data_IF_520650996649
#
_entry.id   IF_520650996649
#
_cell.length_a   1.000
_cell.length_b   1.000
_cell.length_c   1.000
_cell.angle_alpha   90.00
_cell.angle_beta   90.00
_cell.angle_gamma   90.00
#
_symmetry.space_group_name_H-M   'P 1'
#
loop_
_entity.id
_entity.type
_entity.pdbx_description
1 polymer ?
#
# COMPACT_ATOMS: atom_id res chain seq x y z
N UNK A 1 1.41 -16.88 -54.26
CA UNK A 1 2.16 -16.06 -52.97
C UNK A 1 1.41 -15.87 -52.23
N UNK A 2 0.05 -15.36 -52.56
CA UNK A 2 -0.98 -14.70 -51.62
C UNK A 2 -1.32 -16.19 -50.89
N UNK A 3 -1.48 -17.12 -51.61
CA UNK A 3 -2.04 -18.05 -50.42
C UNK A 3 -1.43 -18.78 -49.78
N UNK A 4 0.05 -19.01 -49.60
CA UNK A 4 1.05 -19.10 -49.05
C UNK A 4 1.32 -18.20 -47.33
N UNK A 5 0.70 -17.05 -47.42
CA UNK A 5 0.92 -16.36 -46.75
C UNK A 5 -0.45 -16.16 -45.45
N UNK A 6 -1.52 -16.43 -45.97
CA UNK A 6 -3.04 -16.67 -44.97
C UNK A 6 -2.50 -17.84 -44.13
N UNK A 7 -1.94 -18.98 -45.19
CA UNK A 7 -1.60 -20.42 -44.78
C UNK A 7 -0.89 -19.98 -43.51
N UNK A 8 0.15 -19.45 -43.56
CA UNK A 8 1.37 -19.29 -42.65
C UNK A 8 0.61 -18.52 -41.60
N UNK A 9 -0.19 -17.39 -41.95
CA UNK A 9 -0.59 -16.46 -40.51
C UNK A 9 -2.37 -17.52 -39.68
N UNK A 10 -2.81 -18.23 -40.60
CA UNK A 10 -3.78 -19.29 -39.41
C UNK A 10 -2.80 -20.78 -38.80
N UNK A 11 -1.84 -21.22 -39.22
CA UNK A 11 -0.79 -21.74 -38.49
C UNK A 11 -0.33 -21.34 -37.45
N UNK A 12 0.12 -19.77 -37.26
CA UNK A 12 0.60 -18.60 -36.34
C UNK A 12 -0.17 -18.69 -35.08
N UNK A 13 -1.84 -18.36 -35.72
CA UNK A 13 -3.15 -18.08 -34.79
C UNK A 13 -3.01 -19.84 -34.42
N UNK A 14 -2.93 -20.69 -34.66
CA UNK A 14 -3.62 -21.93 -34.18
C UNK A 14 -2.53 -22.46 -33.07
N UNK A 15 -0.89 -22.09 -33.37
CA UNK A 15 0.14 -22.42 -32.67
C UNK A 15 0.14 -21.57 -31.20
N UNK A 16 -0.37 -19.80 -31.52
CA UNK A 16 -0.37 -18.53 -30.24
C UNK A 16 -1.23 -19.40 -29.19
N UNK A 17 -2.49 -19.50 -30.05
CA UNK A 17 -3.88 -20.26 -29.16
C UNK A 17 -3.33 -21.57 -28.47
N UNK A 18 -2.92 -22.37 -29.43
CA UNK A 18 -2.35 -24.03 -28.47
C UNK A 18 -1.20 -23.41 -27.17
N UNK A 19 -0.51 -22.17 -27.82
CA UNK A 19 0.52 -22.07 -26.57
C UNK A 19 -0.03 -21.45 -25.47
N UNK A 20 -1.12 -20.42 -25.75
CA UNK A 20 -1.65 -19.58 -24.85
C UNK A 20 -2.88 -20.78 -23.49
N UNK A 21 -3.27 -21.63 -24.42
CA UNK A 21 -3.90 -22.75 -23.44
C UNK A 21 -3.00 -23.67 -22.82
N UNK A 22 -2.28 -24.04 -23.52
CA UNK A 22 -0.80 -25.00 -22.66
C UNK A 22 -0.37 -24.43 -21.66
N UNK A 23 -0.32 -22.76 -21.54
CA UNK A 23 0.30 -22.10 -20.61
C UNK A 23 -0.41 -21.61 -19.48
N UNK A 24 -1.72 -21.52 -19.75
CA UNK A 24 -2.88 -21.78 -18.65
C UNK A 24 -3.50 -22.90 -18.09
N UNK A 25 -2.72 -23.84 -18.69
CA UNK A 25 -3.28 -25.03 -18.61
C UNK A 25 -2.18 -25.73 -16.99
N UNK A 26 -1.14 -25.25 -17.62
CA UNK A 26 0.15 -25.38 -16.94
C UNK A 26 -0.14 -24.57 -15.58
N UNK A 27 -0.04 -23.32 -15.62
CA UNK A 27 -0.34 -22.65 -14.34
C UNK A 27 -1.32 -22.43 -13.95
N UNK A 28 -2.37 -23.56 -14.15
CA UNK A 28 -3.55 -24.00 -13.39
C UNK A 28 -3.86 -24.08 -11.67
N UNK A 29 -2.52 -24.94 -11.51
CA UNK A 29 -2.34 -25.36 -10.01
C UNK A 29 -1.61 -24.14 -9.68
N UNK A 30 -0.82 -23.47 -9.47
CA UNK A 30 -0.77 -22.02 -8.95
C UNK A 30 -1.73 -20.95 -8.97
N UNK A 31 -2.48 -20.90 -9.90
CA UNK A 31 -3.62 -19.56 -10.08
C UNK A 31 -4.98 -19.72 -9.50
N UNK A 32 -5.40 -21.44 -10.16
CA UNK A 32 -6.57 -21.61 -9.82
C UNK A 32 -7.14 -22.24 -8.92
N UNK A 33 -8.22 -22.13 -8.01
CA UNK A 33 -8.50 -22.77 -6.90
C UNK A 33 -8.55 -24.77 -6.66
N UNK A 34 -7.73 -24.98 -6.31
CA UNK A 34 -7.96 -26.94 -5.88
C UNK A 34 -9.22 -26.82 -5.45
N UNK A 35 -10.53 -27.42 -6.48
CA UNK A 35 -11.86 -27.82 -6.16
C UNK A 35 -12.80 -26.82 -5.45
N UNK A 36 -12.41 -25.47 -5.64
CA UNK A 36 -13.63 -24.60 -5.38
C UNK A 36 -14.15 -24.37 -6.33
N UNK A 37 -15.77 -24.14 -6.57
CA UNK A 37 -16.48 -24.04 -7.28
C UNK A 37 -16.59 -22.21 -7.48
N UNK A 38 -16.59 -22.04 -8.97
CA UNK A 38 -16.64 -20.58 -9.36
C UNK A 38 -17.41 -19.90 -9.12
N UNK A 39 -18.74 -20.91 -8.51
CA UNK A 39 -20.53 -19.99 -8.02
C UNK A 39 -20.25 -19.92 -6.08
N UNK A 40 -19.61 -20.25 -6.17
CA UNK A 40 -19.14 -20.25 -4.18
C UNK A 40 -18.10 -19.40 -3.85
N UNK A 41 -17.06 -19.27 -4.85
CA UNK A 41 -16.18 -17.85 -5.14
C UNK A 41 -17.21 -16.64 -5.52
N UNK A 42 -17.50 -16.79 -6.36
CA UNK A 42 -18.69 -15.26 -6.06
C UNK A 42 -19.59 -14.90 -5.39
N UNK A 43 -20.06 -16.00 -5.14
CA UNK A 43 -21.15 -15.97 -3.99
C UNK A 43 -20.36 -15.18 -2.60
N UNK A 44 -19.15 -16.00 -2.55
CA UNK A 44 -18.24 -15.26 -1.01
C UNK A 44 -17.61 -13.39 -1.50
N UNK A 45 -17.37 -13.55 -2.85
CA UNK A 45 -16.67 -11.92 -2.87
C UNK A 45 -17.86 -11.26 -2.93
N UNK A 46 -19.40 -11.70 -3.63
CA UNK A 46 -20.54 -11.52 -3.65
C UNK A 46 -21.18 -10.61 -2.01
N UNK A 47 -20.68 -11.67 -1.06
CA UNK A 47 -21.13 -11.33 0.38
C UNK A 47 -20.01 -10.37 0.86
N UNK A 48 -19.11 -9.95 0.78
CA UNK A 48 -18.08 -9.32 1.13
C UNK A 48 -17.84 -7.66 1.01
N UNK A 49 -18.07 -6.83 2.14
CA UNK A 49 -18.13 -5.64 2.11
C UNK A 49 -17.51 -4.51 0.99
N UNK A 50 -19.00 -3.43 0.13
CA UNK A 50 -18.59 -3.00 -1.15
C UNK A 50 -17.86 -1.59 -0.43
N UNK A 51 -17.19 -1.26 -1.27
CA UNK A 51 -16.18 0.67 -1.14
C UNK A 51 -14.92 0.22 -0.68
N UNK A 52 -14.28 1.00 0.22
CA UNK A 52 -13.23 1.49 1.05
C UNK A 52 -12.84 1.05 1.95
N UNK A 53 -11.80 0.21 2.57
CA UNK A 53 -11.64 0.61 4.34
C UNK A 53 -12.81 1.81 4.91
N UNK A 54 -13.01 0.98 5.69
CA UNK A 54 -13.98 2.27 6.58
C UNK A 54 -12.62 3.36 7.48
N UNK A 55 -12.73 3.95 7.85
CA UNK A 55 -11.85 5.16 8.71
C UNK A 55 -11.46 4.96 10.08
N UNK A 56 -12.74 4.38 10.78
CA UNK A 56 -12.80 3.46 11.63
C UNK A 56 -11.96 2.24 12.28
N UNK A 57 -12.21 1.51 10.91
CA UNK A 57 -11.86 -0.02 11.04
C UNK A 57 -10.19 -0.20 10.92
N UNK A 58 -9.54 1.06 10.10
CA UNK A 58 -8.30 1.15 9.77
C UNK A 58 -7.93 1.64 11.21
N UNK A 59 -7.85 2.34 11.98
CA UNK A 59 -7.62 2.78 13.03
C UNK A 59 -6.53 1.74 14.14
N UNK A 60 -6.99 0.79 13.88
CA UNK A 60 -6.68 -0.43 15.19
C UNK A 60 -6.09 -1.76 14.50
N UNK A 61 -5.43 -1.65 13.05
CA UNK A 61 -5.51 -2.98 12.50
C UNK A 61 -4.24 -3.04 11.47
N UNK A 62 -3.40 -3.90 12.19
CA UNK A 62 -1.96 -4.33 11.11
C UNK A 62 -2.95 -6.12 11.57
N UNK A 63 -3.53 -6.00 11.26
CA UNK A 63 -4.20 -7.68 11.13
C UNK A 63 -3.37 -8.35 9.81
N UNK A 64 -2.63 -9.52 9.84
CA UNK A 64 -2.09 -10.35 9.17
C UNK A 64 -3.96 -10.97 8.67
N UNK A 65 -4.02 -11.16 7.88
CA UNK A 65 -5.27 -11.65 6.51
C UNK A 65 -6.50 -12.58 7.58
N UNK A 66 -7.45 -11.99 7.48
CA UNK A 66 -8.87 -12.40 8.41
C UNK A 66 -8.82 -13.28 8.59
N UNK A 67 -8.38 -13.95 9.59
CA UNK A 67 -8.32 -15.60 9.85
C UNK A 67 -9.70 -16.23 9.72
N UNK A 68 -10.78 -15.52 9.78
CA UNK A 68 -11.93 -16.03 10.06
C UNK A 68 -12.21 -16.58 8.23
N UNK A 69 -11.92 -15.80 7.84
CA UNK A 69 -12.52 -15.63 5.87
C UNK A 69 -11.58 -16.66 5.50
N UNK A 70 -10.37 -17.20 5.50
CA UNK A 70 -9.64 -18.23 5.16
C UNK A 70 -9.93 -19.69 5.02
N UNK A 71 -11.24 -19.90 6.00
CA UNK A 71 -11.92 -21.40 5.81
C UNK A 71 -12.92 -21.23 4.31
N UNK A 72 -12.95 -20.24 4.12
CA UNK A 72 -14.34 -19.58 2.84
C UNK A 72 -13.92 -19.51 1.42
N UNK A 73 -12.07 -18.67 1.74
CA UNK A 73 -11.87 -18.23 0.48
C UNK A 73 -10.17 -18.67 0.71
N UNK A 74 -9.80 -20.06 1.13
CA UNK A 74 -8.82 -20.65 0.25
C UNK A 74 -7.87 -19.98 -0.42
N UNK A 75 -8.44 -19.99 -1.94
CA UNK A 75 -7.78 -19.83 -3.06
C UNK A 75 -7.35 -17.99 -3.10
N UNK A 76 -7.71 -17.60 -2.32
CA UNK A 76 -7.48 -16.09 -2.20
C UNK A 76 -6.78 -15.43 -0.97
N UNK A 77 -6.49 -16.51 -0.56
CA UNK A 77 -5.65 -16.60 0.80
C UNK A 77 -4.65 -14.86 0.92
N UNK A 78 -4.31 -14.95 -0.48
CA UNK A 78 -3.02 -13.72 -0.91
C UNK A 78 -4.32 -12.57 -0.56
N UNK A 79 -3.92 -11.48 -0.10
CA UNK A 79 -4.79 -10.28 -0.25
C UNK A 79 -5.80 -10.56 0.52
N UNK A 80 -6.62 -11.30 0.98
CA UNK A 80 -8.14 -11.33 2.24
C UNK A 80 -8.33 -9.79 2.09
N UNK A 81 -7.53 -9.16 3.19
CA UNK A 81 -7.71 -7.76 3.45
C UNK A 81 -8.48 -6.73 2.50
N UNK A 82 -8.20 -7.04 1.42
CA UNK A 82 -9.19 -6.24 0.27
C UNK A 82 -10.39 -6.72 0.14
N UNK A 83 -10.86 -8.14 0.19
CA UNK A 83 -12.28 -8.37 0.24
C UNK A 83 -12.99 -7.68 1.27
N UNK A 84 -11.91 -7.91 3.02
CA UNK A 84 -12.59 -7.42 3.85
C UNK A 84 -12.41 -6.33 4.57
N UNK A 85 -11.92 -5.03 3.52
CA UNK A 85 -11.89 -3.94 3.66
C UNK A 85 -11.18 -3.79 4.51
N UNK A 86 -10.25 -4.21 5.39
CA UNK A 86 -9.10 -4.08 6.39
C UNK A 86 -7.63 -4.04 5.71
N UNK A 87 -7.00 -2.88 6.46
CA UNK A 87 -5.87 -2.67 6.22
C UNK A 87 -4.96 -3.67 6.58
N UNK A 88 -4.11 -4.16 5.76
CA UNK A 88 -3.22 -4.68 6.57
C UNK A 88 -1.85 -4.14 5.87
N UNK A 89 -0.81 -4.91 6.58
CA UNK A 89 1.18 -4.63 6.54
C UNK A 89 0.91 -6.14 5.48
N UNK A 90 0.64 -7.07 5.53
CA UNK A 90 1.00 -8.11 5.32
C UNK A 90 0.17 -8.29 3.86
N UNK A 91 0.39 -8.16 2.72
CA UNK A 91 0.30 -8.43 1.41
C UNK A 91 0.87 -9.29 0.04
N UNK A 92 0.22 -10.29 -0.41
CA UNK A 92 0.87 -10.63 -1.84
C UNK A 92 1.61 -9.71 -2.60
N UNK A 93 2.48 -9.18 -2.62
CA UNK A 93 3.44 -8.51 -3.67
C UNK A 93 4.54 -9.55 -4.39
N UNK A 94 4.73 -9.97 -5.85
CA UNK A 94 5.95 -10.15 -6.13
C UNK A 94 7.11 -9.04 -6.41
N UNK A 95 6.74 -7.96 -6.12
CA UNK A 95 7.76 -6.93 -6.06
C UNK A 95 7.41 -6.43 -4.68
N UNK A 96 8.74 -6.92 -4.08
CA UNK A 96 9.12 -6.45 -2.56
C UNK A 96 10.23 -4.86 -2.98
N UNK A 97 9.99 -4.02 -1.95
CA UNK A 97 10.67 -2.99 -1.74
C UNK A 97 12.20 -3.48 -0.93
N UNK A 98 12.84 -3.03 -1.19
CA UNK A 98 14.39 -3.56 -0.13
C UNK A 98 14.16 -2.46 0.61
N UNK A 99 14.04 -1.86 1.17
CA UNK A 99 13.54 -0.90 2.25
C UNK A 99 12.12 -1.63 3.31
N UNK A 100 11.35 -2.00 2.44
CA UNK A 100 10.20 -2.26 3.10
C UNK A 100 11.10 -3.77 3.55
N UNK A 101 11.37 -4.56 2.85
CA UNK A 101 12.25 -5.84 3.35
C UNK A 101 13.05 -5.67 4.36
N UNK A 102 14.60 -4.38 4.31
CA UNK A 102 15.13 -3.98 5.81
C UNK A 102 14.33 -3.55 6.75
N UNK A 103 12.93 -3.21 6.85
CA UNK A 103 11.86 -3.24 8.00
C UNK A 103 11.42 -4.26 8.58
N UNK A 104 10.69 -5.66 7.51
CA UNK A 104 10.26 -6.87 7.88
C UNK A 104 11.44 -7.53 8.54
N UNK A 105 13.30 -7.37 8.10
CA UNK A 105 13.86 -7.95 9.09
C UNK A 105 14.69 -7.61 10.48
N UNK A 106 14.07 -5.91 10.46
CA UNK A 106 14.72 -5.30 11.61
C UNK A 106 14.07 -5.82 13.10
N UNK A 107 14.59 -5.48 13.83
CA UNK A 107 13.97 -5.07 15.30
C UNK A 107 12.73 -4.25 15.47
N UNK A 108 12.89 -3.36 14.45
CA UNK A 108 11.83 -2.27 14.41
C UNK A 108 10.77 -2.78 14.06
N UNK A 109 10.32 -3.39 13.59
CA UNK A 109 9.30 -4.30 12.68
C UNK A 109 8.32 -4.65 14.01
N UNK A 110 8.21 -5.24 14.88
CA UNK A 110 7.31 -5.35 15.90
C UNK A 110 6.83 -4.35 16.91
N UNK A 111 7.47 -3.48 16.91
CA UNK A 111 7.20 -2.49 17.21
C UNK A 111 6.43 -1.32 16.21
N UNK A 112 6.57 -1.67 15.35
CA UNK A 112 5.89 -0.82 14.09
C UNK A 112 4.54 -1.44 13.88
N UNK A 113 4.59 -2.48 13.54
CA UNK A 113 3.27 -3.02 13.34
C UNK A 113 2.24 -3.82 14.36
N UNK A 114 2.63 -3.44 15.50
CA UNK A 114 1.72 -3.04 16.22
C UNK A 114 0.70 -1.78 16.66
N UNK A 115 1.36 -0.95 16.27
CA UNK A 115 0.61 0.60 15.62
C UNK A 115 -0.50 0.58 14.79
N UNK A 116 -1.51 1.18 14.84
CA UNK A 116 -2.29 1.60 13.14
C UNK A 116 -1.76 2.26 12.27
N UNK A 117 -2.12 2.13 11.40
CA UNK A 117 -2.06 2.56 9.75
C UNK A 117 -1.52 4.51 10.08
N UNK A 118 -1.95 4.66 10.47
CA UNK A 118 -1.62 6.39 11.15
C UNK A 118 -1.38 6.65 12.65
N UNK A 119 -0.26 7.01 13.16
CA UNK A 119 -0.47 6.85 14.48
C UNK A 119 0.73 8.17 14.62
N UNK A 120 0.83 8.41 16.08
CA UNK A 120 1.64 9.59 16.85
C UNK A 120 2.94 8.91 17.37
N UNK A 121 4.20 9.72 17.03
CA UNK A 121 5.31 9.44 17.44
C UNK A 121 5.88 10.50 18.56
N UNK A 122 6.21 10.62 19.72
CA UNK A 122 6.36 10.99 20.76
C UNK A 122 8.16 11.45 20.76
N UNK A 123 9.03 10.61 20.53
CA UNK A 123 10.34 9.86 19.68
C UNK A 123 10.72 9.63 18.84
N UNK A 124 12.21 10.18 18.14
CA UNK A 124 12.56 9.46 17.44
C UNK A 124 13.82 9.42 17.80
N UNK A 125 14.47 8.40 16.85
CA UNK A 125 16.18 7.91 17.53
C UNK A 125 16.46 7.25 15.75
N UNK A 126 17.68 7.56 15.45
CA UNK A 126 18.33 7.08 14.18
C UNK A 126 18.35 5.76 14.26
N UNK A 127 17.82 5.90 12.63
CA UNK A 127 18.21 4.33 11.85
C UNK A 127 19.50 3.55 12.02
N UNK A 128 19.76 3.68 12.83
CA UNK A 128 20.70 2.72 13.06
C UNK A 128 21.02 1.28 12.61
N UNK A 129 22.00 -0.04 12.13
CA UNK A 129 21.85 -1.10 12.07
C UNK A 129 21.54 -1.85 13.62
N UNK A 130 20.62 -2.59 13.63
CA UNK A 130 20.27 -2.69 15.10
C UNK A 130 19.53 -2.46 15.89
N UNK A 131 19.02 -1.01 15.65
CA UNK A 131 18.22 -0.18 16.52
C UNK A 131 17.21 -0.61 17.24
N UNK A 132 16.86 -0.44 18.47
CA UNK A 132 15.77 -0.66 19.05
C UNK A 132 14.72 0.21 19.41
N UNK A 133 13.91 0.43 18.95
CA UNK A 133 12.54 1.61 19.39
C UNK A 133 12.89 1.34 21.00
N UNK A 134 13.17 2.74 21.74
CA UNK A 134 12.33 2.56 23.18
C UNK A 134 11.00 2.14 23.64
N UNK A 135 9.84 2.63 22.70
CA UNK A 135 8.55 2.17 22.72
C UNK A 135 7.97 2.38 21.92
N UNK A 136 6.87 1.65 21.44
CA UNK A 136 5.87 2.08 20.35
C UNK A 136 5.54 3.13 19.37
N UNK A 137 5.49 4.07 20.69
CA UNK A 137 5.71 5.37 20.33
C UNK A 137 6.96 6.18 19.88
N UNK A 138 7.52 5.29 19.55
CA UNK A 138 9.19 6.10 18.86
C UNK A 138 9.15 5.31 17.78
N UNK A 139 9.99 6.19 16.82
CA UNK A 139 10.28 6.32 15.24
C UNK A 139 11.55 6.27 15.08
N UNK A 140 12.08 5.27 13.94
CA UNK A 140 13.39 5.34 13.71
C UNK A 140 13.75 6.03 12.69
N UNK A 141 14.54 7.09 12.16
CA UNK A 141 14.41 8.25 11.37
C UNK A 141 15.84 8.15 11.13
N UNK A 142 16.10 8.84 9.66
CA UNK A 142 17.16 8.65 8.93
C UNK A 142 18.24 9.69 9.58
N UNK A 143 19.45 9.04 10.02
CA UNK A 143 20.27 9.46 10.82
C UNK A 143 20.65 11.03 10.23
N UNK A 144 20.44 10.96 9.05
CA UNK A 144 20.93 12.33 8.19
C UNK A 144 19.74 13.17 8.66
N UNK A 145 18.63 13.22 9.04
CA UNK A 145 17.41 14.27 9.05
C UNK A 145 17.04 13.74 10.63
N UNK A 146 18.10 13.16 11.41
CA UNK A 146 17.71 12.89 12.67
C UNK A 146 17.41 14.71 13.88
N UNK A 147 16.79 14.99 13.82
CA UNK A 147 16.93 15.99 15.03
C UNK A 147 16.26 15.43 16.33
N UNK A 148 17.23 15.80 17.34
CA UNK A 148 16.39 15.44 18.62
C UNK A 148 15.10 16.08 18.81
N UNK A 149 14.27 15.84 19.15
CA UNK A 149 13.12 16.59 19.21
C UNK A 149 12.28 16.21 20.86
N UNK A 150 12.15 16.81 21.81
CA UNK A 150 11.45 16.55 22.70
C UNK A 150 10.34 16.09 22.64
N UNK A 151 9.12 15.41 22.09
CA UNK A 151 8.20 15.38 21.92
C UNK A 151 7.20 15.21 23.61
N UNK A 152 6.35 16.05 23.94
CA UNK A 152 5.17 15.95 24.51
C UNK A 152 4.55 14.99 24.62
N UNK A 153 4.14 13.64 24.96
CA UNK A 153 3.22 13.04 25.30
C UNK A 153 1.63 13.20 26.41
N UNK A 154 1.02 13.75 25.79
CA UNK A 154 -0.73 13.94 26.42
C UNK A 154 -1.44 12.59 25.92
N UNK A 155 -2.27 12.38 27.42
CA UNK A 155 -3.29 11.57 26.85
C UNK A 155 -4.36 11.75 25.95
N UNK A 156 -4.62 13.76 25.72
CA UNK A 156 -6.17 14.10 24.62
C UNK A 156 -5.52 14.13 23.31
N UNK A 157 -4.28 13.34 22.80
CA UNK A 157 -3.52 13.60 21.65
C UNK A 157 -4.05 12.14 21.42
N UNK A 158 -5.18 13.08 19.45
CA UNK A 158 -5.77 12.05 18.97
C UNK A 158 -5.53 12.11 17.66
N UNK A 159 -5.60 10.99 16.46
CA UNK A 159 -5.74 10.83 15.49
C UNK A 159 -6.74 10.13 14.34
N UNK A 160 -7.09 10.74 13.84
CA UNK A 160 -9.03 10.01 13.25
C UNK A 160 -8.51 9.99 11.80
N UNK A 161 -8.42 8.97 10.85
CA UNK A 161 -8.43 8.99 9.66
C UNK A 161 -9.47 9.42 9.33
N UNK A 162 -10.19 10.37 8.29
CA UNK A 162 -11.22 10.74 7.73
C UNK A 162 -11.32 9.88 6.05
N UNK A 163 -10.48 9.83 5.93
CA UNK A 163 -10.57 8.93 4.28
C UNK A 163 -9.28 8.03 4.18
N UNK A 164 -9.68 7.26 3.36
CA UNK A 164 -8.70 5.98 3.43
C UNK A 164 -8.74 5.68 1.77
N UNK A 165 -8.00 5.91 0.80
CA UNK A 165 -8.33 5.67 -0.79
C UNK A 165 -7.15 5.48 -1.41
N UNK A 166 -6.85 4.70 -2.32
CA UNK A 166 -5.92 4.65 -2.92
C UNK A 166 -5.59 5.85 -3.92
N UNK A 167 -3.80 6.33 -3.25
CA UNK A 167 -3.51 7.68 -3.49
C UNK A 167 -4.16 8.81 -2.72
N UNK A 168 -4.91 8.52 -1.97
CA UNK A 168 -5.25 9.74 -1.22
C UNK A 168 -5.86 9.27 0.36
N UNK A 169 -5.28 10.20 1.22
CA UNK A 169 -5.40 9.17 2.89
C UNK A 169 -5.75 10.86 3.61
N UNK A 170 -6.37 11.11 3.97
CA UNK A 170 -6.96 12.14 5.29
C UNK A 170 -7.08 11.60 6.60
N UNK A 171 -6.64 12.57 7.15
CA UNK A 171 -6.84 12.74 8.80
C UNK A 171 -7.16 14.37 9.62
N UNK A 172 -7.76 13.83 10.66
CA UNK A 172 -7.71 14.73 11.65
C UNK A 172 -6.70 14.74 12.54
N UNK A 173 -5.85 15.64 12.90
CA UNK A 173 -4.76 15.37 14.11
C UNK A 173 -4.64 16.19 15.34
N UNK A 174 -5.08 15.94 16.64
CA UNK A 174 -5.15 16.82 17.52
C UNK A 174 -3.97 16.71 18.59
N UNK A 175 -2.88 17.37 18.53
CA UNK A 175 -1.91 16.96 19.53
C UNK A 175 -1.44 18.30 20.59
N UNK A 176 -1.19 18.25 21.71
CA UNK A 176 -1.09 19.61 23.14
C UNK A 176 0.57 19.56 22.40
N UNK A 177 1.53 19.22 22.00
CA UNK A 177 2.64 19.59 21.95
C UNK A 177 2.64 19.04 20.24
N UNK A 178 3.71 19.62 19.83
CA UNK A 178 4.75 18.64 18.80
C UNK A 178 4.91 17.36 18.51
N UNK A 179 4.54 16.89 17.69
CA UNK A 179 4.54 15.52 17.32
C UNK A 179 4.95 14.96 16.04
N UNK A 180 5.48 14.12 15.70
CA UNK A 180 5.80 12.94 14.52
C UNK A 180 4.52 12.99 13.96
N UNK A 181 4.11 12.40 13.32
CA UNK A 181 2.66 11.29 12.36
C UNK A 181 3.46 10.64 11.44
N UNK A 182 2.83 9.36 11.76
CA UNK A 182 3.78 8.18 10.85
C UNK A 182 2.33 7.55 10.36
N UNK A 183 2.79 7.44 8.87
CA UNK A 183 1.84 6.86 7.83
C UNK A 183 2.08 5.60 7.82
N UNK A 184 2.13 4.30 8.17
CA UNK A 184 2.55 2.62 7.70
C UNK A 184 2.01 2.38 6.32
N UNK A 185 2.43 3.27 5.31
CA UNK A 185 2.21 3.16 3.56
C UNK A 185 3.79 3.40 3.49
N UNK A 186 4.06 2.66 2.25
CA UNK A 186 5.79 2.60 1.75
C UNK A 186 6.14 4.08 1.35
N UNK A 187 6.84 4.81 1.44
CA UNK A 187 7.36 5.90 0.90
C UNK A 187 7.57 6.38 -0.66
N UNK A 188 6.91 5.77 -1.83
CA UNK A 188 7.39 5.63 -2.84
C UNK A 188 7.23 7.41 -3.25
N UNK A 189 8.24 7.55 -4.18
CA UNK A 189 8.40 8.63 -4.85
C UNK A 189 7.25 9.28 -5.62
N UNK A 190 6.55 10.27 -5.13
CA UNK A 190 5.15 10.51 -5.66
C UNK A 190 4.34 10.91 -4.38
N UNK A 191 4.62 10.67 -3.38
CA UNK A 191 3.91 11.31 -2.27
C UNK A 191 3.77 12.23 -1.73
N UNK A 192 3.39 13.87 -1.38
CA UNK A 192 3.19 14.49 -1.31
C UNK A 192 2.22 14.52 -0.10
N UNK A 193 2.43 15.35 0.97
CA UNK A 193 1.69 15.87 2.33
C UNK A 193 1.11 16.86 2.38
N UNK A 194 -0.03 17.01 2.74
CA UNK A 194 0.12 18.69 2.83
C UNK A 194 -0.91 18.56 4.70
N UNK A 195 -0.43 19.37 5.09
CA UNK A 195 -0.71 19.68 6.65
C UNK A 195 -1.67 21.44 6.37
N UNK A 196 -3.02 21.29 6.62
CA UNK A 196 -4.05 22.75 6.79
C UNK A 196 -3.77 23.13 5.06
N UNK A 197 -3.82 22.23 4.12
CA UNK A 197 -3.58 22.60 2.80
C UNK A 197 -2.09 23.73 2.57
N UNK A 198 -1.23 23.06 3.27
CA UNK A 198 0.06 23.62 3.00
C UNK A 198 0.85 22.62 3.21
N UNK A 199 1.64 22.44 1.90
CA UNK A 199 2.83 21.04 1.57
C UNK A 199 3.69 21.46 2.65
N UNK A 200 4.22 19.91 2.58
CA UNK A 200 5.13 19.55 4.17
C UNK A 200 6.10 18.83 3.45
N UNK A 201 7.45 18.74 3.84
CA UNK A 201 8.41 17.88 3.67
C UNK A 201 8.38 16.89 4.72
N UNK A 202 8.08 15.47 4.36
CA UNK A 202 8.05 14.37 4.99
C UNK A 202 9.52 13.57 5.11
N UNK A 203 9.85 13.23 6.01
CA UNK A 203 10.92 12.35 6.45
C UNK A 203 10.90 10.59 5.84
N UNK A 204 11.65 9.84 5.84
CA UNK A 204 11.75 8.59 6.38
C UNK A 204 11.62 8.14 7.24
N UNK A 205 10.69 7.41 7.63
CA UNK A 205 11.02 6.70 9.09
C UNK A 205 10.81 5.47 8.95
N UNK A 206 11.24 4.14 10.04
CA UNK A 206 11.04 3.10 10.15
C UNK A 206 11.17 2.72 8.98
N UNK A 207 12.79 2.21 8.59
CA UNK A 207 13.08 2.76 6.87
C UNK A 207 12.34 3.10 5.96
N UNK A 208 10.93 2.98 5.62
CA UNK A 208 10.36 2.77 4.43
C UNK A 208 8.27 3.64 4.44
N UNK A 209 8.31 4.22 6.06
CA UNK A 209 7.48 5.14 6.08
C UNK A 209 7.31 6.20 5.78
N UNK A 210 6.36 7.10 5.55
CA UNK A 210 6.73 8.62 5.74
C UNK A 210 6.42 9.09 6.94
N UNK A 211 6.77 10.26 7.37
CA UNK A 211 6.92 10.77 8.91
C UNK A 211 6.73 12.62 8.58
N UNK A 212 6.03 13.37 8.86
CA UNK A 212 5.80 14.16 9.20
C UNK A 212 5.44 15.02 10.86
N UNK A 213 5.97 15.94 10.93
CA UNK A 213 6.22 17.26 12.64
C UNK A 213 4.97 17.81 11.70
N UNK A 214 4.52 17.47 12.83
CA UNK A 214 2.82 18.15 13.15
C UNK A 214 2.87 18.89 14.39
N UNK A 215 3.14 20.55 14.12
CA UNK A 215 2.66 21.41 15.22
C UNK A 215 1.72 21.38 16.67
N UNK A 216 1.74 21.66 17.78
CA UNK A 216 0.81 21.81 18.67
C UNK A 216 -0.69 22.18 18.14
N UNK A 217 -1.73 21.79 18.01
CA UNK A 217 -3.00 22.18 17.93
C UNK A 217 -3.80 20.92 17.23
N UNK A 218 -4.53 21.72 16.81
CA UNK A 218 -6.20 20.63 15.61
C UNK A 218 -5.60 20.69 14.30
N UNK A 219 -5.19 20.05 13.31
CA UNK A 219 -4.92 19.99 12.13
C UNK A 219 -5.41 18.89 10.99
N UNK A 220 -5.37 19.67 9.94
CA UNK A 220 -5.94 18.28 8.84
C UNK A 220 -5.07 18.17 8.14
N UNK A 221 -4.46 16.84 8.02
CA UNK A 221 -3.39 16.06 7.41
C UNK A 221 -4.04 15.38 5.97
N UNK A 222 -3.41 15.43 4.84
CA UNK A 222 -3.88 14.73 3.70
C UNK A 222 -2.09 14.26 3.03
N UNK A 223 -3.03 13.22 2.62
CA UNK A 223 -1.69 12.67 1.91
C UNK A 223 -2.08 12.11 0.74
N UNK A 224 -1.44 12.62 -0.71
CA UNK A 224 -1.75 12.24 -2.03
C UNK A 224 -0.48 11.57 -2.71
N UNK A 225 -1.15 10.77 -3.27
CA UNK A 225 0.04 9.91 -4.23
C UNK A 225 -0.33 10.63 -6.03
N UNK A 226 0.81 11.21 -6.37
CA UNK A 226 0.95 11.69 -7.25
C UNK A 226 2.25 11.69 -8.49
N UNK A 227 2.60 10.27 -8.59
CA UNK A 227 3.93 9.79 -9.71
C UNK A 227 3.88 10.91 -10.62
N UNK A 228 5.18 11.61 -10.90
CA UNK A 228 5.18 12.24 -12.02
C UNK A 228 5.51 11.54 -13.24
N UNK A 229 6.13 10.62 -12.80
CA UNK A 229 6.49 9.79 -14.25
C UNK A 229 5.57 9.04 -14.79
N UNK A 230 4.77 8.68 -13.78
CA UNK A 230 3.41 7.99 -14.46
C UNK A 230 2.49 8.54 -15.05
N UNK A 231 2.17 9.95 -14.76
CA UNK A 231 1.53 10.78 -15.20
C UNK A 231 2.17 11.14 -16.58
N UNK A 232 3.06 11.48 -17.05
CA UNK A 232 4.08 11.45 -18.50
C UNK A 232 3.49 10.21 -19.36
N UNK A 233 3.85 9.19 -18.77
CA UNK A 233 3.81 8.03 -19.61
C UNK A 233 2.26 7.72 -20.01
N UNK A 234 1.38 8.11 -18.58
CA UNK A 234 -0.32 8.57 -19.34
C UNK A 234 -0.42 9.03 -20.85
N UNK A 235 0.40 10.44 -20.44
CA UNK A 235 0.24 11.71 -21.89
C UNK A 235 0.72 10.89 -22.94
N UNK A 236 2.33 10.41 -23.06
CA UNK A 236 2.47 9.88 -23.87
C UNK A 236 1.57 8.19 -24.66
N UNK A 237 1.19 7.48 -23.59
CA UNK A 237 0.48 6.68 -23.96
C UNK A 237 -1.04 6.97 -25.12
N UNK A 238 -1.32 8.17 -24.42
CA UNK A 238 -2.81 8.73 -24.97
C UNK A 238 -2.42 9.25 -26.39
N UNK A 239 -0.95 10.29 -26.31
CA UNK A 239 -0.70 10.42 -27.73
C UNK A 239 -0.40 9.72 -29.17
N UNK A 240 0.07 8.22 -28.07
CA UNK A 240 0.78 7.24 -29.48
C UNK A 240 -0.70 6.57 -29.72
N UNK A 241 -1.70 6.51 -28.76
CA UNK A 241 -3.10 6.09 -29.74
C UNK A 241 -3.33 6.85 -30.47
N UNK A 242 -3.76 8.05 -30.12
CA UNK A 242 -4.70 8.79 -30.72
C UNK A 242 -3.45 9.20 -32.28
N UNK A 243 -2.08 9.29 -32.35
CA UNK A 243 -1.59 9.19 -33.82
C UNK A 243 -1.85 7.95 -34.67
N UNK A 244 -1.83 6.49 -33.82
CA UNK A 244 -2.24 5.42 -34.40
C UNK A 244 -3.19 5.01 -35.05
N UNK A 245 -4.31 5.83 -34.55
CA UNK A 245 -6.22 5.59 -34.77
C UNK A 245 -6.03 7.03 -35.73
N UNK A 246 -5.10 7.82 -36.47
CA UNK A 246 -5.60 8.69 -37.45
C UNK A 246 -4.38 8.51 -38.73
N UNK A 247 -3.56 7.40 -38.51
CA UNK A 247 -2.65 6.68 -39.52
C UNK A 247 -3.23 5.78 -40.01
N UNK A 248 -4.39 4.67 -39.23
CA UNK A 248 -5.35 3.59 -39.73
C UNK A 248 -6.16 3.96 -40.40
#
# INVERSE_FOLDING_TARGET
WQQGRFFTSRVLLVLAVADMVTATQFNMYGTVTDKERCADMQQSIASAPAGFPLPDMAAGINTRNDDAMRPRMKPLTSNLNNFCKNIATDSYSPFILSRFDMLAESTVRDSAWVNPVLYLAYGAVPDTPGVVLPSRRHVAVDSKSFQSIPFGYDARDAVRLTSFRPGHISASVQVAHDALLVLQQVAFPGWHVEVDGRQVMHLTGNYCYPVIRVPAGSHTVVYRFSPRLLQVMLVWYVVSLATLTVVL
#
